data_IF_229804625088
#
_entry.id   IF_229804625088
#
_cell.length_a   1.000
_cell.length_b   1.000
_cell.length_c   1.000
_cell.angle_alpha   90.00
_cell.angle_beta   90.00
_cell.angle_gamma   90.00
#
_symmetry.space_group_name_H-M   'P 1'
#
loop_
_entity.id
_entity.type
_entity.pdbx_description
1 polymer ?
#
# COMPACT_ATOMS: atom_id res chain seq x y z
N UNK A 1 3.12 -15.99 -11.31
CA UNK A 1 3.87 -15.11 -11.12
C UNK A 1 3.99 -14.28 -11.93
N UNK A 2 3.54 -12.93 -11.72
CA UNK A 2 3.60 -11.83 -12.58
C UNK A 2 4.72 -11.86 -13.32
N UNK A 3 5.08 -10.97 -14.42
CA UNK A 3 6.53 -10.55 -14.94
C UNK A 3 6.48 -9.10 -14.54
N UNK A 4 7.85 -8.82 -14.45
CA UNK A 4 8.39 -7.76 -13.58
C UNK A 4 7.63 -6.43 -13.82
N UNK A 5 7.46 -6.08 -15.60
CA UNK A 5 6.16 -5.01 -15.84
C UNK A 5 4.77 -5.44 -15.12
N UNK A 6 4.16 -6.18 -14.82
CA UNK A 6 3.11 -6.48 -14.03
C UNK A 6 3.05 -6.50 -12.70
N UNK A 7 4.07 -6.21 -11.94
CA UNK A 7 4.33 -6.03 -10.61
C UNK A 7 4.26 -4.41 -9.81
N UNK A 8 3.83 -4.11 -9.12
CA UNK A 8 4.01 -2.77 -8.29
C UNK A 8 5.23 -1.93 -8.23
N UNK A 9 5.34 -0.93 -8.37
CA UNK A 9 6.14 -0.44 -8.78
C UNK A 9 7.20 -0.63 -6.77
N UNK A 10 7.85 -0.54 -6.64
CA UNK A 10 9.12 -0.62 -5.41
C UNK A 10 9.13 0.82 -5.10
N UNK A 11 9.49 1.71 -4.22
CA UNK A 11 9.74 3.08 -3.67
C UNK A 11 10.59 3.44 -2.70
N UNK A 12 11.18 4.42 -3.27
CA UNK A 12 12.77 5.05 -2.07
C UNK A 12 11.83 6.05 -1.59
N UNK A 13 11.54 5.53 -0.31
CA UNK A 13 10.87 7.33 0.34
C UNK A 13 12.19 7.85 1.00
N UNK A 14 11.68 8.93 0.93
CA UNK A 14 12.41 10.27 1.04
C UNK A 14 12.21 10.97 2.57
N UNK A 15 13.32 11.48 3.23
CA UNK A 15 12.39 12.80 3.90
C UNK A 15 13.56 14.16 3.49
N UNK A 16 12.94 15.46 3.57
CA UNK A 16 13.63 16.46 3.76
C UNK A 16 13.44 17.38 4.80
N UNK A 17 14.48 18.22 4.89
CA UNK A 17 14.08 19.08 5.66
C UNK A 17 14.48 20.93 5.19
N UNK A 18 14.00 21.88 5.91
CA UNK A 18 13.72 23.53 5.45
C UNK A 18 12.69 23.52 4.97
N UNK A 19 11.66 22.84 5.15
CA UNK A 19 9.99 23.09 4.65
C UNK A 19 9.87 24.42 5.49
N UNK A 20 9.37 25.27 5.23
CA UNK A 20 8.30 26.31 5.55
C UNK A 20 7.08 25.80 5.41
N UNK A 21 6.66 25.08 6.77
CA UNK A 21 5.37 24.53 6.87
C UNK A 21 3.96 25.39 6.86
N UNK A 22 4.19 26.75 7.21
CA UNK A 22 2.78 27.68 7.21
C UNK A 22 2.33 27.59 6.08
N UNK A 23 3.64 28.39 4.83
CA UNK A 23 3.66 28.50 2.94
C UNK A 23 2.79 27.37 2.37
N UNK A 24 3.48 25.97 2.97
CA UNK A 24 3.05 24.88 2.17
C UNK A 24 1.85 24.51 2.31
N UNK A 25 1.39 24.57 3.57
CA UNK A 25 -0.33 24.25 3.45
C UNK A 25 -0.79 25.57 3.77
N UNK A 26 -0.65 26.92 3.67
CA UNK A 26 -1.66 27.54 2.46
C UNK A 26 -1.55 27.36 1.32
N UNK A 27 -0.40 26.72 0.54
CA UNK A 27 -0.53 26.43 -0.52
C UNK A 27 -1.32 25.16 -0.67
N UNK A 28 -0.98 24.56 0.08
CA UNK A 28 -1.83 22.76 -0.08
C UNK A 28 -3.40 23.06 0.09
N UNK A 29 -3.70 23.77 0.86
CA UNK A 29 -5.15 24.31 0.80
C UNK A 29 -6.23 24.39 -0.22
N UNK A 30 -5.07 24.94 -1.07
CA UNK A 30 -6.10 25.11 -2.32
C UNK A 30 -6.09 24.30 -3.48
N UNK A 31 -5.95 23.17 -3.27
CA UNK A 31 -5.73 22.19 -3.30
C UNK A 31 -6.64 21.06 -3.27
N UNK A 32 -7.64 21.34 -3.56
CA UNK A 32 -8.60 20.42 -3.37
C UNK A 32 -8.29 18.85 -3.96
N UNK A 33 -8.78 17.85 -3.19
CA UNK A 33 -8.87 16.80 -3.98
C UNK A 33 -10.01 16.17 -4.78
N UNK A 34 -9.19 15.95 -6.79
CA UNK A 34 -10.34 15.60 -7.16
C UNK A 34 -10.15 14.15 -7.41
N UNK A 35 -10.77 13.49 -8.25
CA UNK A 35 -10.77 12.45 -8.89
C UNK A 35 -9.76 12.18 -10.10
N UNK A 36 -9.52 13.24 -10.55
CA UNK A 36 -8.42 12.90 -11.86
C UNK A 36 -6.97 13.55 -10.81
N UNK A 37 -6.79 13.58 -9.68
CA UNK A 37 -5.26 13.58 -9.05
C UNK A 37 -5.13 12.47 -8.33
N UNK A 38 -6.13 11.12 -8.55
CA UNK A 38 -5.98 9.70 -7.94
C UNK A 38 -5.99 8.84 -9.82
N UNK A 39 -5.94 9.23 -10.60
CA UNK A 39 -5.71 8.83 -12.25
C UNK A 39 -7.04 8.12 -12.63
N UNK A 40 -6.84 7.25 -13.39
CA UNK A 40 -8.05 7.75 -14.48
C UNK A 40 -9.15 6.10 -13.86
N UNK A 41 -8.85 5.50 -13.33
CA UNK A 41 -8.79 4.03 -13.12
C UNK A 41 -10.26 4.20 -11.72
N UNK A 42 -9.95 5.43 -10.93
CA UNK A 42 -10.60 6.17 -9.71
C UNK A 42 -12.43 5.52 -9.75
N UNK A 43 -12.46 4.49 -8.83
CA UNK A 43 -13.96 4.13 -9.04
C UNK A 43 -14.61 4.52 -8.09
N UNK A 44 -14.25 4.80 -6.89
CA UNK A 44 -15.18 5.39 -5.39
C UNK A 44 -15.95 6.66 -5.48
N UNK A 45 -17.25 6.24 -5.27
CA UNK A 45 -17.66 7.12 -4.41
C UNK A 45 -17.58 7.67 -3.17
N UNK A 46 -17.06 9.32 -2.97
CA UNK A 46 -16.64 9.57 -2.58
C UNK A 46 -17.15 10.05 -0.73
N UNK A 47 -16.97 9.70 0.09
CA UNK A 47 -17.99 10.25 1.66
C UNK A 47 -18.16 11.59 1.37
N UNK A 48 -19.04 12.04 2.19
CA UNK A 48 -18.66 13.92 2.12
C UNK A 48 -17.58 14.29 2.89
N UNK A 49 -16.97 13.16 4.37
CA UNK A 49 -15.81 13.80 4.57
C UNK A 49 -14.47 13.56 3.47
N UNK A 50 -14.72 12.31 2.89
CA UNK A 50 -13.74 12.21 1.14
C UNK A 50 -13.59 13.54 0.39
N UNK A 51 -14.57 14.43 0.31
CA UNK A 51 -14.98 15.45 -0.53
C UNK A 51 -14.15 16.15 0.47
N UNK A 52 -13.83 16.80 1.23
CA UNK A 52 -13.10 17.65 2.30
C UNK A 52 -11.60 17.55 1.95
N UNK A 53 -10.97 16.46 1.84
CA UNK A 53 -9.55 16.18 1.67
C UNK A 53 -8.95 17.15 0.80
N UNK A 54 -7.10 17.53 1.09
CA UNK A 54 -6.88 17.85 0.10
C UNK A 54 -6.24 16.85 -0.49
N UNK A 55 -5.63 17.53 -2.34
CA UNK A 55 -4.85 16.89 -2.54
C UNK A 55 -3.91 16.46 -2.11
N UNK A 56 -3.34 15.01 -1.82
CA UNK A 56 -1.81 14.91 -1.44
C UNK A 56 -0.81 14.87 -2.48
N UNK A 57 -1.66 14.69 -3.57
CA UNK A 57 -0.65 14.78 -5.00
C UNK A 57 0.17 15.69 -5.47
N UNK A 58 1.76 15.73 -5.98
CA UNK A 58 2.09 16.77 -6.57
C UNK A 58 3.03 16.70 -8.06
N UNK A 59 1.62 16.00 -8.28
CA UNK A 59 2.12 15.55 -9.72
C UNK A 59 2.17 16.89 -10.54
N UNK A 60 1.26 17.60 -10.70
CA UNK A 60 1.46 18.75 -11.72
C UNK A 60 2.48 19.99 -11.45
N UNK A 61 3.39 19.88 -10.03
CA UNK A 61 4.61 20.73 -9.86
C UNK A 61 5.56 19.32 -10.17
N UNK A 62 5.76 18.52 -10.50
CA UNK A 62 6.79 17.61 -10.87
C UNK A 62 6.60 17.94 -12.59
N UNK A 63 5.43 17.55 -13.44
CA UNK A 63 5.44 17.99 -15.00
C UNK A 63 6.03 19.70 -14.95
N UNK A 64 5.83 20.54 -14.25
CA UNK A 64 6.15 21.69 -14.10
C UNK A 64 7.43 21.83 -14.53
N UNK A 65 8.20 20.82 -13.37
CA UNK A 65 9.85 21.05 -13.24
C UNK A 65 10.41 19.88 -14.23
N UNK A 66 9.76 19.44 -14.75
CA UNK A 66 10.32 18.45 -16.35
C UNK A 66 10.08 19.57 -17.36
N UNK A 67 9.04 20.57 -17.65
CA UNK A 67 8.77 21.34 -18.71
C UNK A 67 9.97 22.83 -18.37
N UNK A 68 10.00 22.75 -17.44
CA UNK A 68 11.53 23.74 -16.44
C UNK A 68 13.13 23.39 -17.01
N UNK A 69 12.86 21.99 -17.35
CA UNK A 69 14.10 20.96 -17.54
C UNK A 69 15.03 20.96 -16.15
N UNK A 70 14.18 21.44 -14.66
CA UNK A 70 14.60 21.55 -13.66
C UNK A 70 15.19 19.89 -13.13
N UNK A 71 14.21 18.74 -13.48
CA UNK A 71 14.65 17.52 -13.79
C UNK A 71 14.49 16.82 -15.20
N UNK A 72 15.08 15.24 -15.18
CA UNK A 72 14.76 14.70 -16.40
C UNK A 72 13.47 14.53 -16.99
N UNK A 73 13.50 14.47 -18.01
CA UNK A 73 11.70 14.67 -18.89
C UNK A 73 11.60 12.87 -18.54
N UNK A 74 11.86 12.36 -18.56
CA UNK A 74 11.83 10.78 -18.44
C UNK A 74 11.88 9.97 -16.42
N UNK A 75 12.37 11.56 -15.57
CA UNK A 75 12.05 11.22 -14.38
C UNK A 75 10.88 10.31 -13.87
N UNK A 76 10.85 9.48 -13.03
CA UNK A 76 9.48 8.61 -13.02
C UNK A 76 9.45 9.15 -11.15
N UNK A 77 9.12 10.75 -10.92
CA UNK A 77 8.57 11.52 -9.81
C UNK A 77 7.53 11.75 -9.91
N UNK A 78 6.50 10.65 -8.93
CA UNK A 78 4.70 10.99 -9.42
C UNK A 78 4.92 10.73 -7.58
N UNK A 79 3.55 10.96 -6.60
CA UNK A 79 3.35 11.01 -5.58
C UNK A 79 2.78 11.66 -4.58
N UNK A 80 2.37 11.52 -3.67
CA UNK A 80 2.14 12.39 -2.35
C UNK A 80 2.86 12.81 -1.28
N UNK A 81 2.90 13.87 -0.55
CA UNK A 81 3.43 14.39 0.78
C UNK A 81 2.41 13.82 1.64
N UNK A 82 3.02 13.61 2.79
CA UNK A 82 2.30 13.30 3.89
C UNK A 82 2.39 13.99 4.88
N UNK A 83 3.81 14.30 5.88
CA UNK A 83 3.55 15.09 7.28
C UNK A 83 4.68 15.90 7.01
N UNK A 84 4.75 17.03 7.48
CA UNK A 84 5.57 18.20 7.69
C UNK A 84 5.52 18.52 9.23
N UNK A 85 6.76 18.64 9.51
CA UNK A 85 6.75 18.98 11.15
C UNK A 85 6.73 20.34 11.83
N UNK A 86 6.45 21.21 12.59
CA UNK A 86 6.72 22.35 13.17
C UNK A 86 8.31 23.00 12.75
N UNK A 87 9.03 22.10 13.02
CA UNK A 87 10.44 21.95 12.88
C UNK A 87 10.74 22.22 11.14
N UNK A 88 9.79 21.83 10.24
CA UNK A 88 10.11 22.06 8.55
C UNK A 88 10.69 20.67 7.91
N UNK A 89 10.09 19.94 8.97
CA UNK A 89 10.48 18.32 7.99
C UNK A 89 9.54 17.91 7.67
N UNK A 90 9.78 17.57 6.13
CA UNK A 90 8.45 16.93 5.45
C UNK A 90 9.25 15.14 5.06
N UNK A 91 8.41 14.52 6.37
CA UNK A 91 8.66 12.89 6.43
C UNK A 91 7.70 12.31 5.56
N UNK A 92 8.21 10.89 5.22
CA UNK A 92 8.28 9.98 4.64
C UNK A 92 6.85 10.29 2.80
N UNK A 93 7.88 11.14 2.28
CA UNK A 93 8.05 11.48 0.89
C UNK A 93 7.64 10.61 0.30
N UNK A 94 6.72 9.61 -0.40
CA UNK A 94 6.76 8.75 -1.28
C UNK A 94 6.50 9.02 -2.57
N UNK A 95 7.34 9.64 -3.48
CA UNK A 95 7.65 10.61 -4.37
C UNK A 95 8.59 9.60 -5.24
N UNK A 96 9.28 8.95 -4.77
CA UNK A 96 10.10 7.78 -6.38
C UNK A 96 9.24 6.42 -6.10
N UNK A 97 9.00 6.25 -7.48
CA UNK A 97 8.51 4.70 -8.04
C UNK A 97 9.56 3.99 -9.11
N UNK A 98 10.39 3.05 -8.45
CA UNK A 98 11.05 2.58 -9.54
C UNK A 98 10.68 1.30 -10.03
N UNK A 99 9.83 1.13 -11.42
CA UNK A 99 9.62 0.32 -11.68
C UNK A 99 10.30 -0.90 -12.92
N UNK A 100 9.17 -2.08 -13.10
CA UNK A 100 10.07 -3.34 -13.90
C UNK A 100 11.15 -3.85 -13.00
N UNK A 101 10.85 -3.78 -11.62
CA UNK A 101 11.76 -5.11 -10.61
C UNK A 101 11.53 -6.26 -10.37
N UNK A 102 12.28 -6.91 -9.99
CA UNK A 102 12.24 -8.05 -9.39
C UNK A 102 12.56 -8.15 -7.87
N UNK A 103 12.17 -7.64 -7.06
CA UNK A 103 12.44 -8.00 -5.92
C UNK A 103 12.56 -9.31 -5.07
N UNK A 104 12.53 -10.23 -5.70
CA UNK A 104 13.38 -11.34 -5.34
C UNK A 104 14.86 -11.75 -5.65
N UNK A 105 15.29 -10.96 -6.87
CA UNK A 105 16.40 -10.65 -7.46
C UNK A 105 17.15 -9.59 -6.98
N UNK A 106 18.15 -10.14 -5.87
CA UNK A 106 18.93 -8.98 -5.25
C UNK A 106 19.75 -8.29 -6.52
N UNK A 107 19.90 -8.27 -7.37
CA UNK A 107 20.49 -7.26 -8.87
C UNK A 107 19.87 -6.15 -9.20
N UNK A 108 18.76 -6.95 -8.82
CA UNK A 108 17.25 -5.74 -9.47
C UNK A 108 17.04 -5.01 -8.32
N UNK A 109 17.46 -5.44 -6.97
CA UNK A 109 17.16 -4.49 -5.76
C UNK A 109 18.46 -3.56 -5.30
N UNK A 110 19.81 -3.75 -5.85
CA UNK A 110 20.45 -2.75 -5.97
C UNK A 110 20.62 -2.03 -7.09
N UNK A 111 19.93 -2.38 -7.73
CA UNK A 111 19.73 -1.41 -9.45
C UNK A 111 18.35 -0.48 -8.52
N UNK A 112 17.53 -0.64 -8.38
CA UNK A 112 16.64 -0.18 -7.84
C UNK A 112 16.55 1.01 -6.54
N UNK A 113 17.95 0.18 -5.60
CA UNK A 113 17.94 1.33 -4.25
C UNK A 113 19.22 2.64 -4.90
N UNK A 114 20.11 2.51 -6.34
CA UNK A 114 21.19 3.32 -7.10
C UNK A 114 19.71 4.05 -7.63
N UNK A 115 18.88 3.55 -8.57
CA UNK A 115 17.94 4.64 -9.17
C UNK A 115 17.25 5.23 -8.48
N UNK A 116 16.62 4.41 -7.26
CA UNK A 116 15.67 5.65 -6.15
C UNK A 116 16.38 6.41 -5.45
N UNK A 117 17.73 6.54 -5.41
CA UNK A 117 18.74 7.05 -4.81
C UNK A 117 19.09 8.58 -5.57
N UNK A 118 19.22 8.45 -7.08
CA UNK A 118 19.25 9.61 -8.19
C UNK A 118 18.05 10.04 -8.14
N UNK A 119 17.04 9.42 -8.15
CA UNK A 119 15.70 10.00 -8.54
C UNK A 119 14.61 11.01 -7.03
N UNK A 120 15.93 10.37 -6.07
CA UNK A 120 15.41 10.91 -4.59
C UNK A 120 15.86 12.83 -5.20
N UNK A 121 16.97 12.85 -5.33
CA UNK A 121 17.81 14.13 -5.82
C UNK A 121 17.07 15.01 -6.50
N UNK A 122 16.35 14.27 -7.55
CA UNK A 122 15.30 15.00 -8.38
C UNK A 122 14.28 15.82 -7.72
N UNK A 123 13.75 14.74 -7.25
CA UNK A 123 12.75 14.54 -6.33
C UNK A 123 12.78 16.32 -5.78
N UNK A 124 13.75 16.43 -4.61
CA UNK A 124 14.36 17.44 -4.03
C UNK A 124 14.40 18.59 -4.84
N UNK A 125 15.30 18.61 -5.82
CA UNK A 125 15.27 20.01 -6.76
C UNK A 125 13.64 19.92 -7.60
N UNK A 126 12.79 19.31 -7.79
CA UNK A 126 11.93 19.92 -8.42
C UNK A 126 11.16 20.69 -7.08
N UNK A 127 10.35 19.56 -6.16
CA UNK A 127 9.89 20.02 -4.95
C UNK A 127 10.74 21.85 -4.99
N UNK A 128 12.22 21.98 -4.84
CA UNK A 128 12.54 23.35 -4.54
C UNK A 128 11.87 24.31 -5.47
N UNK A 129 11.84 24.03 -7.15
CA UNK A 129 11.19 24.75 -7.76
C UNK A 129 10.30 25.31 -8.06
N UNK A 130 9.85 24.44 -7.41
CA UNK A 130 8.14 23.99 -7.77
C UNK A 130 6.56 24.18 -6.74
N UNK A 131 7.25 24.06 -5.49
CA UNK A 131 6.52 23.83 -4.66
C UNK A 131 6.80 25.07 -3.66
N UNK A 132 5.70 25.84 -3.28
CA UNK A 132 5.51 26.54 -2.34
C UNK A 132 6.24 26.37 -0.88
N UNK A 133 6.58 26.72 -0.35
CA UNK A 133 7.62 26.26 0.91
C UNK A 133 8.57 25.23 0.99
N UNK A 134 9.13 24.71 -0.19
CA UNK A 134 9.98 23.79 -0.46
C UNK A 134 11.26 24.17 -0.81
N UNK A 135 11.21 26.07 -1.16
CA UNK A 135 12.35 26.33 -1.82
C UNK A 135 13.49 26.48 -1.27
N UNK A 136 13.90 26.19 0.26
CA UNK A 136 14.82 25.78 0.91
C UNK A 136 14.90 24.24 1.23
N UNK A 137 14.13 23.29 0.86
CA UNK A 137 14.41 21.97 1.00
C UNK A 137 15.46 21.45 0.65
N UNK A 138 16.38 20.52 1.58
CA UNK A 138 17.30 20.07 1.67
C UNK A 138 17.04 18.01 2.01
N UNK A 139 17.93 17.48 0.96
CA UNK A 139 17.58 15.92 1.46
C UNK A 139 17.91 15.89 3.12
N UNK A 140 17.18 15.19 3.82
CA UNK A 140 17.64 14.15 5.23
C UNK A 140 18.05 13.39 5.30
N UNK A 141 17.41 12.49 4.70
CA UNK A 141 17.90 11.29 4.86
C UNK A 141 17.04 10.16 3.66
N UNK A 142 17.38 9.29 3.39
CA UNK A 142 16.76 7.89 2.90
C UNK A 142 15.98 6.81 3.71
N UNK A 143 14.86 6.03 2.89
CA UNK A 143 14.40 5.23 4.42
C UNK A 143 15.90 3.92 3.71
N UNK A 144 15.50 3.00 4.91
CA UNK A 144 16.73 2.15 4.98
C UNK A 144 16.55 1.34 4.41
N UNK A 145 15.48 1.16 3.50
CA UNK A 145 14.82 0.20 2.47
C UNK A 145 14.40 0.64 1.37
N UNK A 146 14.06 -0.33 -0.21
CA UNK A 146 13.24 -0.26 -0.57
C UNK A 146 11.40 -0.35 0.00
N UNK A 147 10.66 0.16 -0.36
CA UNK A 147 9.45 -0.21 0.15
C UNK A 147 8.68 -1.20 -0.95
N UNK A 148 9.09 -2.40 -0.70
CA UNK A 148 8.65 -3.35 -1.93
C UNK A 148 6.83 -3.70 -1.42
N UNK A 149 6.16 -3.31 -2.34
CA UNK A 149 4.63 -4.10 -2.83
C UNK A 149 4.38 -5.31 -3.06
N UNK A 150 5.61 -5.44 -3.65
CA UNK A 150 4.36 -7.42 -4.91
C UNK A 150 5.88 -7.40 -5.13
N UNK A 151 5.86 -9.13 -4.61
CA UNK A 151 6.44 -10.36 -5.27
C UNK A 151 6.14 -11.34 -5.59
N UNK A 152 5.89 -12.46 -4.77
CA UNK A 152 4.99 -13.61 -4.50
C UNK A 152 4.04 -13.65 -3.81
N UNK A 153 3.08 -13.88 -4.20
CA UNK A 153 1.93 -14.56 -3.70
C UNK A 153 2.05 -16.66 -3.71
N UNK A 154 1.17 -16.77 -2.47
CA UNK A 154 0.56 -18.20 -2.54
C UNK A 154 -0.08 -18.52 -3.83
N UNK A 155 -0.29 -19.65 -4.14
CA UNK A 155 -1.77 -20.44 -4.69
C UNK A 155 -2.37 -20.56 -3.56
N UNK A 156 -3.56 -20.26 -3.11
CA UNK A 156 -4.03 -21.04 -1.87
C UNK A 156 -5.58 -22.12 -2.36
N UNK A 157 -5.57 -22.67 -0.87
CA UNK A 157 -7.03 -23.25 -1.24
C UNK A 157 -8.68 -22.25 -1.42
N UNK A 158 -8.28 -21.42 -1.89
CA UNK A 158 -8.88 -20.11 -2.15
C UNK A 158 -8.33 -19.04 -2.43
N UNK A 159 -8.16 -18.30 -3.83
CA UNK A 159 -7.78 -16.65 -4.07
C UNK A 159 -8.67 -16.04 -4.13
N UNK A 160 -8.46 -15.23 -3.39
CA UNK A 160 -9.42 -13.74 -3.47
C UNK A 160 -9.28 -13.07 -4.10
N UNK A 161 -10.37 -12.46 -4.74
CA UNK A 161 -10.54 -11.86 -6.22
C UNK A 161 -10.79 -10.45 -5.77
N UNK A 162 -10.76 -9.98 -7.22
CA UNK A 162 -11.69 -8.43 -7.34
C UNK A 162 -12.70 -8.15 -6.78
N UNK A 163 -13.51 -9.35 -7.51
CA UNK A 163 -14.91 -9.75 -7.39
C UNK A 163 -15.72 -9.63 -5.24
N UNK A 164 -14.98 -10.37 -4.87
CA UNK A 164 -14.84 -10.52 -3.52
C UNK A 164 -14.86 -9.29 -2.39
N UNK A 165 -13.39 -8.56 -3.02
CA UNK A 165 -12.85 -7.27 -2.45
C UNK A 165 -14.61 -6.32 -3.20
N UNK A 166 -15.17 -5.74 -4.37
CA UNK A 166 -15.88 -4.95 -4.54
C UNK A 166 -17.13 -5.07 -4.40
N UNK A 167 -17.77 -6.78 -4.30
CA UNK A 167 -19.11 -6.76 -3.93
C UNK A 167 -18.77 -7.42 -2.39
N UNK A 168 -17.92 -6.92 -1.71
CA UNK A 168 -18.25 -7.76 -0.11
C UNK A 168 -18.31 -8.53 0.43
N UNK A 169 -17.88 -9.56 -0.02
CA UNK A 169 -17.96 -11.16 -0.12
C UNK A 169 -18.23 -11.01 1.65
N UNK A 170 -19.18 -12.49 1.52
CA UNK A 170 -18.67 -12.95 3.13
C UNK A 170 -18.61 -14.45 2.98
N UNK A 171 -17.81 -15.14 3.75
CA UNK A 171 -17.45 -16.20 3.66
C UNK A 171 -17.26 -17.01 4.91
N UNK A 172 -18.05 -18.42 5.47
CA UNK A 172 -18.43 -19.16 6.30
C UNK A 172 -17.25 -19.28 7.14
N UNK A 173 -15.61 -19.66 6.70
CA UNK A 173 -14.44 -19.65 7.14
C UNK A 173 -14.37 -17.95 7.20
N UNK A 174 -14.57 -17.21 7.37
CA UNK A 174 -13.58 -16.03 7.81
C UNK A 174 -13.14 -15.93 9.00
N UNK A 175 -12.23 -14.57 9.07
CA UNK A 175 -11.06 -15.00 10.09
C UNK A 175 -10.91 -13.32 10.69
N UNK A 176 -11.38 -12.48 9.96
CA UNK A 176 -11.81 -11.22 9.72
C UNK A 176 -12.24 -10.35 9.00
N UNK A 177 -12.16 -8.84 8.96
CA UNK A 177 -13.23 -7.88 8.16
C UNK A 177 -12.02 -7.28 7.66
N UNK A 178 -12.03 -6.49 6.21
CA UNK A 178 -11.24 -5.21 5.70
C UNK A 178 -12.08 -4.22 4.86
N UNK A 179 -12.26 -3.24 5.14
CA UNK A 179 -12.77 -2.38 4.38
C UNK A 179 -12.09 -2.31 3.14
N UNK A 180 -13.70 -1.91 1.75
CA UNK A 180 -13.40 -2.05 0.65
C UNK A 180 -12.32 -0.79 0.25
N UNK A 181 -10.72 -1.07 0.20
CA UNK A 181 -9.38 -0.52 0.03
C UNK A 181 -8.84 -0.55 -0.88
N UNK A 182 -8.57 -0.36 -1.60
CA UNK A 182 -7.41 -0.76 -2.57
C UNK A 182 -6.63 0.70 -3.18
N UNK A 183 -5.35 -0.01 -2.94
CA UNK A 183 -4.25 0.81 -3.12
C UNK A 183 -3.23 -0.06 -4.31
N UNK A 184 -3.06 0.24 -5.58
CA UNK A 184 -2.08 -0.41 -6.54
C UNK A 184 -2.88 -0.94 -8.18
N UNK A 185 -1.67 -0.92 -8.51
CA UNK A 185 -1.92 -1.45 -9.77
C UNK A 185 -3.12 -0.34 -10.74
N UNK A 186 -2.70 0.82 -10.52
CA UNK A 186 -3.14 1.76 -11.02
C UNK A 186 -4.93 2.24 -10.57
N UNK A 187 -5.15 1.81 -9.33
CA UNK A 187 -6.71 1.98 -8.89
C UNK A 187 -6.34 2.17 -7.49
N UNK A 188 -7.03 3.01 -7.08
CA UNK A 188 -7.07 3.29 -5.65
C UNK A 188 -8.47 3.77 -5.62
N UNK A 189 -9.26 2.71 -4.71
CA UNK A 189 -10.32 3.01 -3.80
C UNK A 189 -10.25 3.37 -2.45
N UNK A 190 -10.77 4.47 -1.87
CA UNK A 190 -10.87 4.93 -0.60
C UNK A 190 -11.95 3.99 0.41
N UNK A 191 -12.05 3.54 1.38
CA UNK A 191 -12.94 3.33 2.22
C UNK A 191 -14.26 3.75 2.40
N UNK A 192 -15.71 3.27 2.09
CA UNK A 192 -16.62 3.78 2.92
C UNK A 192 -17.28 3.24 3.78
N UNK A 193 -18.12 4.40 4.91
CA UNK A 193 -18.30 3.69 5.94
C UNK A 193 -19.09 2.66 5.77
N UNK A 194 -19.13 1.67 6.81
CA UNK A 194 -19.78 0.49 6.02
C UNK A 194 -19.63 -1.11 5.22
N UNK A 195 -18.88 -0.12 4.41
CA UNK A 195 -18.36 -1.44 3.15
C UNK A 195 -16.91 -2.03 3.87
N UNK A 196 -17.14 -3.28 3.73
CA UNK A 196 -16.07 -4.13 3.86
C UNK A 196 -16.27 -6.00 3.51
N UNK A 197 -15.26 -6.33 2.84
CA UNK A 197 -15.77 -7.78 2.88
C UNK A 197 -14.50 -8.52 3.85
N UNK A 198 -15.10 -9.91 3.99
CA UNK A 198 -14.72 -11.16 4.64
C UNK A 198 -13.14 -11.34 4.13
N UNK A 199 -12.47 -12.05 5.31
CA UNK A 199 -11.08 -12.49 5.06
C UNK A 199 -11.22 -13.95 5.14
N UNK A 200 -11.25 -15.07 4.36
CA UNK A 200 -11.53 -16.27 3.79
C UNK A 200 -10.06 -17.06 4.56
N UNK A 201 -10.37 -17.62 5.44
CA UNK A 201 -9.34 -18.34 6.15
C UNK A 201 -8.48 -19.40 5.40
N UNK A 202 -8.98 -19.87 4.25
CA UNK A 202 -8.71 -20.86 3.29
C UNK A 202 -7.58 -20.15 2.26
N UNK A 203 -7.50 -18.83 2.48
CA UNK A 203 -6.38 -17.34 1.59
C UNK A 203 -4.86 -17.70 2.08
N UNK A 204 -4.81 -17.97 3.59
CA UNK A 204 -3.78 -18.38 4.41
C UNK A 204 -3.30 -19.83 4.07
N UNK A 205 -3.79 -21.22 3.32
CA UNK A 205 -3.38 -21.83 3.43
C UNK A 205 -3.12 -22.33 1.87
N UNK A 206 -1.78 -22.60 1.89
CA UNK A 206 -1.16 -23.14 0.68
C UNK A 206 -2.05 -24.59 -0.29
N UNK A 207 -1.96 -24.78 -1.80
CA UNK A 207 -2.95 -25.71 -2.30
C UNK A 207 -2.09 -26.93 -2.17
N UNK A 208 -0.85 -26.72 -2.41
CA UNK A 208 -0.15 -27.85 -2.35
C UNK A 208 0.44 -28.73 -1.35
N UNK A 209 0.68 -27.28 -0.58
CA UNK A 209 2.02 -27.68 0.89
C UNK A 209 0.82 -27.86 2.06
N UNK A 210 0.49 -28.52 2.72
CA UNK A 210 0.40 -29.33 4.18
C UNK A 210 0.78 -28.71 5.10
N UNK A 211 0.58 -28.36 6.59
CA UNK A 211 0.64 -27.76 7.45
C UNK A 211 1.70 -26.29 7.57
N UNK A 212 1.28 -26.03 6.46
CA UNK A 212 1.43 -24.46 6.43
C UNK A 212 0.77 -23.37 6.25
N UNK A 213 1.17 -21.90 6.80
CA UNK A 213 -0.26 -21.05 7.01
C UNK A 213 1.12 -20.02 6.39
N UNK A 214 0.38 -19.13 4.98
CA UNK A 214 1.09 -17.58 4.94
C UNK A 214 0.16 -16.35 5.11
N UNK A 215 0.69 -15.35 5.71
CA UNK A 215 0.11 -14.33 6.09
C UNK A 215 0.65 -12.81 5.82
N UNK A 216 0.25 -11.92 5.81
CA UNK A 216 0.49 -10.47 5.12
C UNK A 216 0.66 -10.08 3.60
N UNK A 217 1.66 -9.82 2.68
CA UNK A 217 1.94 -9.81 1.55
C UNK A 217 1.72 -10.89 0.44
N UNK A 218 1.52 -11.81 1.10
CA UNK A 218 2.19 -13.09 0.23
C UNK A 218 0.30 -14.25 0.19
N UNK A 219 -0.72 -13.94 0.88
CA UNK A 219 -1.55 -14.76 0.96
C UNK A 219 -1.96 -14.58 -0.29
N UNK A 220 -3.16 -15.90 -0.33
CA UNK A 220 -3.69 -15.77 -2.07
C UNK A 220 -4.45 -14.79 -1.85
N UNK A 221 -4.28 -14.76 -3.69
CA UNK A 221 -5.00 -13.59 -4.35
C UNK A 221 -4.85 -13.03 -5.38
N UNK A 222 -5.40 -12.11 -6.48
CA UNK A 222 -5.38 -12.03 -7.59
C UNK A 222 -4.63 -10.45 -7.54
N UNK A 223 -4.54 -9.90 -8.60
CA UNK A 223 -3.80 -8.18 -8.44
C UNK A 223 -4.27 -7.27 -7.42
N UNK A 224 -5.87 -7.60 -7.97
CA UNK A 224 -6.63 -6.17 -7.48
C UNK A 224 -7.11 -6.85 -5.62
N UNK A 225 -6.95 -7.82 -5.48
CA UNK A 225 -7.27 -8.47 -4.16
C UNK A 225 -5.81 -7.87 -3.50
N UNK A 226 -4.62 -8.34 -4.28
CA UNK A 226 -3.47 -8.02 -3.81
C UNK A 226 -3.56 -6.57 -2.61
N UNK A 227 -3.64 -5.77 -3.88
CA UNK A 227 -3.86 -4.29 -3.93
C UNK A 227 -4.75 -3.87 -2.50
N UNK A 228 -5.54 -4.67 -1.66
CA UNK A 228 -6.65 -4.28 -0.72
C UNK A 228 -5.72 -5.35 0.79
N UNK A 229 -5.26 -6.73 0.36
CA UNK A 229 -4.74 -7.23 1.80
C UNK A 229 -3.42 -7.28 1.62
N UNK A 230 -2.73 -6.21 0.90
CA UNK A 230 -1.27 -5.27 1.56
C UNK A 230 -0.95 -4.68 2.29
N UNK A 231 -1.94 -4.07 2.56
CA UNK A 231 -2.32 -3.00 3.46
C UNK A 231 -1.80 -3.49 5.28
N UNK A 232 -1.38 -3.03 5.69
CA UNK A 232 -0.74 -3.16 7.39
C UNK A 232 -1.71 -3.81 7.92
N UNK A 233 -3.19 -3.17 8.17
CA UNK A 233 -4.28 -3.59 8.91
C UNK A 233 -5.00 -4.97 8.35
N UNK A 234 -4.97 -4.98 7.38
CA UNK A 234 -5.21 -6.69 6.10
C UNK A 234 -4.32 -7.54 6.91
N UNK A 235 -2.61 -6.73 6.81
CA UNK A 235 -1.85 -7.90 6.85
C UNK A 235 -1.67 -8.63 8.84
N UNK A 236 -2.40 -7.67 9.77
CA UNK A 236 -3.07 -7.66 10.95
C UNK A 236 -3.71 -8.86 10.70
N UNK A 237 -5.10 -8.49 10.40
CA UNK A 237 -5.74 -9.61 10.11
C UNK A 237 -5.58 -10.68 9.94
N UNK A 238 -4.55 -11.02 8.77
CA UNK A 238 -4.06 -12.64 8.46
C UNK A 238 -3.26 -12.58 9.51
N UNK A 239 -2.07 -11.88 9.98
CA UNK A 239 -1.09 -12.43 11.12
C UNK A 239 -2.17 -12.87 12.27
N UNK A 240 -3.09 -12.47 12.35
CA UNK A 240 -3.71 -13.01 13.67
C UNK A 240 -4.54 -13.90 13.37
N UNK A 241 -5.30 -14.30 12.80
CA UNK A 241 -6.10 -15.52 12.13
C UNK A 241 -4.77 -16.35 11.54
N UNK A 242 -3.96 -16.59 11.19
CA UNK A 242 -2.67 -17.62 11.14
C UNK A 242 -1.96 -18.00 12.60
N UNK A 243 -1.98 -16.98 13.41
CA UNK A 243 -1.36 -17.27 14.76
C UNK A 243 -2.35 -18.00 15.32
N UNK A 244 -3.34 -17.70 15.34
CA UNK A 244 -4.81 -18.66 16.13
C UNK A 244 -5.14 -19.70 15.77
N UNK A 245 -5.06 -19.80 14.04
CA UNK A 245 -4.93 -21.06 13.99
C UNK A 245 -3.96 -22.06 13.99
N UNK A 246 -2.72 -21.60 13.96
CA UNK A 246 -1.34 -22.76 14.09
C UNK A 246 -1.36 -23.07 15.73
N UNK A 247 -2.25 -22.27 16.92
CA UNK A 247 -1.92 -22.53 18.31
C UNK A 247 -3.00 -23.65 18.36
N UNK A 248 -4.25 -23.30 17.65
CA UNK A 248 -5.36 -24.85 17.69
C UNK A 248 -4.76 -25.94 16.74
N UNK A 249 -4.23 -25.53 15.94
CA UNK A 249 -3.47 -26.77 15.33
C UNK A 249 -2.59 -27.55 16.28
N UNK A 250 -1.75 -27.22 17.23
CA UNK A 250 -0.61 -27.59 17.93
C UNK A 250 -1.54 -27.93 18.63
N UNK A 251 -2.63 -27.57 19.35
CA UNK A 251 -3.31 -27.65 20.82
C UNK A 251 -3.94 -28.97 20.59
N UNK A 252 -5.07 -29.23 18.95
CA UNK A 252 -5.46 -30.54 18.69
C UNK A 252 -5.07 -31.49 17.79
N UNK A 253 -3.37 -31.47 17.36
CA UNK A 253 -2.67 -32.21 17.05
C UNK A 253 -3.21 -32.69 15.71
N UNK A 254 -3.69 -31.59 14.72
CA UNK A 254 -4.17 -31.59 13.51
C UNK A 254 -3.46 -30.44 12.71
N UNK A 255 -3.33 -30.45 11.19
CA UNK A 255 -2.63 -30.30 10.40
C UNK A 255 -3.92 -28.72 10.55
N UNK A 256 -3.45 -27.88 9.68
CA UNK A 256 -3.69 -26.32 10.03
C UNK A 256 -4.92 -26.89 9.09
N UNK A 257 -5.33 -27.45 8.00
CA UNK A 257 -6.35 -27.54 6.84
C UNK A 257 -7.31 -28.09 7.36
N UNK A 258 -7.54 -29.12 8.57
CA UNK A 258 -7.92 -29.74 9.12
C UNK A 258 -8.69 -29.20 10.18
N UNK A 259 -8.67 -27.98 10.93
CA UNK A 259 -9.06 -27.72 11.91
C UNK A 259 -10.22 -26.91 11.42
N UNK A 260 -11.22 -27.33 12.73
CA UNK A 260 -12.69 -26.88 12.22
C UNK A 260 -12.53 -25.08 12.45
N UNK A 261 -13.17 -24.52 11.49
CA UNK A 261 -12.75 -22.61 11.47
C UNK A 261 -13.62 -22.22 12.76
N UNK A 262 -14.75 -22.89 12.83
CA UNK A 262 -15.29 -22.75 14.07
C UNK A 262 -13.98 -22.60 15.78
N UNK A 263 -13.59 -22.91 16.10
CA UNK A 263 -12.61 -23.34 16.92
C UNK A 263 -11.45 -21.84 16.52
N UNK A 264 -11.60 -21.08 16.01
CA UNK A 264 -10.73 -20.56 15.05
C UNK A 264 -11.34 -18.96 14.96
N UNK A 265 -12.66 -19.10 14.99
CA UNK A 265 -13.40 -18.01 15.05
C UNK A 265 -14.03 -17.78 16.60
N UNK A 266 -14.22 -18.81 16.97
CA UNK A 266 -14.53 -18.35 19.04
C UNK A 266 -13.27 -18.06 19.62
N UNK A 267 -12.01 -18.58 19.13
CA UNK A 267 -10.87 -17.81 19.36
C UNK A 267 -10.59 -16.14 19.48
N UNK A 268 -10.86 -16.12 18.10
CA UNK A 268 -10.56 -14.64 17.16
C UNK A 268 -11.89 -13.33 18.20
N UNK A 269 -13.03 -14.57 17.69
CA UNK A 269 -14.48 -13.41 18.73
C UNK A 269 -13.73 -13.20 20.75
N UNK A 270 -13.56 -14.02 21.26
CA UNK A 270 -12.67 -13.71 22.64
C UNK A 270 -11.32 -12.74 22.64
N UNK A 271 -10.90 -12.79 21.81
CA UNK A 271 -9.63 -11.57 21.20
C UNK A 271 -10.37 -10.51 20.57
N UNK A 272 -11.68 -10.29 21.01
CA UNK A 272 -12.48 -9.31 20.46
C UNK A 272 -12.53 -9.12 18.61
N UNK A 273 -11.82 -9.67 18.09
CA UNK A 273 -12.14 -9.55 16.16
C UNK A 273 -13.11 -9.70 15.81
N UNK A 274 -13.32 -8.70 14.91
CA UNK A 274 -14.69 -8.51 14.18
C UNK A 274 -14.89 -9.02 12.99
N UNK A 275 -15.70 -10.19 13.60
CA UNK A 275 -16.03 -11.57 11.95
C UNK A 275 -16.84 -10.48 10.59
N UNK A 276 -17.99 -10.08 11.36
CA UNK A 276 -19.11 -8.93 10.64
C UNK A 276 -19.50 -8.26 11.17
#
# INVERSE_FOLDING_TARGET
ILSKAERMSVTSVINCAGVNKEKFLDYASKKKATYADWGDDWTQEASEDNKKLLSPYLSKEFDKAKEMNVIPKDSNINGSWSTITDEGEAKNLNLVHIRNIDATNVKDLTKAEMEGRKEGLNAIAALKATVPGFENAKLRNYGMTLGVRDTRKIVGKYNLTKNDVMNQAKFNDTIGIFPEFIDGYSILTLPTSGRYFQVPYRCLIPDKIDNLLVAGRCVAGDKTSHAAMRNMMACTVTGQGAGVAAAISFKNNKNTQEIDIKLIQEELLKQKVRLY
#
